data_IF_433492130159
#
_entry.id   IF_433492130159
#
_cell.length_a   1.000
_cell.length_b   1.000
_cell.length_c   1.000
_cell.angle_alpha   90.00
_cell.angle_beta   90.00
_cell.angle_gamma   90.00
#
_symmetry.space_group_name_H-M   'P 1'
#
loop_
_entity.id
_entity.type
_entity.pdbx_description
1 polymer ?
#
# COMPACT_ATOMS: atom_id res chain seq x y z
N UNK A 1 1.79 -17.57 15.82
CA UNK A 1 3.03 -18.10 17.05
C UNK A 1 2.81 -19.71 17.22
N UNK A 2 4.13 -20.17 17.95
CA UNK A 2 4.19 -21.79 18.72
C UNK A 2 3.12 -20.95 19.56
N UNK A 3 2.37 -22.52 20.05
CA UNK A 3 1.46 -22.31 20.95
C UNK A 3 1.77 -22.45 22.78
N UNK A 4 3.69 -22.30 22.43
CA UNK A 4 4.19 -22.14 24.39
C UNK A 4 5.06 -20.61 23.80
N UNK A 5 5.30 -19.69 23.60
CA UNK A 5 5.53 -18.36 23.44
C UNK A 5 5.37 -17.48 24.65
N UNK A 6 5.93 -17.50 25.86
CA UNK A 6 5.36 -17.09 26.54
C UNK A 6 6.21 -15.38 26.85
N UNK A 7 6.73 -15.28 25.95
CA UNK A 7 7.76 -13.48 26.02
C UNK A 7 6.69 -12.63 25.49
N UNK A 8 7.30 -10.99 25.46
CA UNK A 8 6.91 -9.95 25.06
C UNK A 8 7.36 -10.66 23.23
N UNK A 9 6.09 -10.03 22.66
CA UNK A 9 6.28 -10.18 21.23
C UNK A 9 5.69 -9.31 20.26
N UNK A 10 6.68 -9.04 19.35
CA UNK A 10 6.53 -7.77 18.61
C UNK A 10 6.49 -8.28 17.22
N UNK A 11 5.45 -7.51 16.50
CA UNK A 11 5.24 -7.77 14.57
C UNK A 11 5.95 -6.71 14.35
N UNK A 12 7.01 -7.33 13.04
CA UNK A 12 7.39 -6.54 12.47
C UNK A 12 7.06 -5.96 10.60
N UNK A 13 7.10 -5.54 10.46
CA UNK A 13 6.35 -5.46 8.58
C UNK A 13 7.64 -4.28 8.02
N UNK A 14 7.05 -4.34 7.04
CA UNK A 14 7.78 -3.07 6.19
C UNK A 14 6.98 -1.47 6.30
N UNK A 15 7.21 -0.65 6.73
CA UNK A 15 6.52 0.63 6.68
C UNK A 15 6.00 1.38 5.45
N UNK A 16 5.50 1.93 5.43
CA UNK A 16 4.72 2.50 3.93
C UNK A 16 5.39 3.35 3.42
N UNK A 17 6.57 4.11 3.70
CA UNK A 17 7.47 5.03 2.90
C UNK A 17 8.16 3.89 2.66
N UNK A 18 8.71 2.59 1.47
CA UNK A 18 9.75 1.99 1.82
C UNK A 18 10.94 2.04 0.86
N UNK A 19 11.11 2.29 -0.34
CA UNK A 19 11.79 2.07 -1.00
C UNK A 19 11.65 3.04 -2.32
N UNK A 20 12.83 3.40 -3.16
CA UNK A 20 13.07 3.36 -4.42
C UNK A 20 13.18 1.80 -5.36
N UNK A 21 11.85 1.63 -5.92
CA UNK A 21 11.64 0.14 -6.67
C UNK A 21 11.16 -0.85 -5.46
N UNK A 22 10.17 -1.87 -6.11
CA UNK A 22 9.50 -2.84 -5.60
C UNK A 22 10.58 -4.01 -4.17
N UNK A 23 9.79 -4.25 -3.12
CA UNK A 23 10.53 -5.21 -1.71
C UNK A 23 11.13 -6.36 -2.65
N UNK A 24 10.49 -7.03 -3.67
CA UNK A 24 10.90 -8.56 -4.32
C UNK A 24 11.97 -8.06 -5.09
N UNK A 25 12.55 -6.88 -5.23
CA UNK A 25 14.13 -6.65 -6.24
C UNK A 25 15.08 -6.54 -4.56
N UNK A 26 14.82 -6.69 -3.51
CA UNK A 26 15.66 -6.16 -2.25
C UNK A 26 16.40 -5.00 -2.20
N UNK A 27 15.14 -3.95 -2.56
CA UNK A 27 15.38 -2.76 -2.33
C UNK A 27 15.74 -2.56 -0.50
N UNK A 28 16.48 -1.99 -0.25
CA UNK A 28 16.66 -1.35 1.50
C UNK A 28 15.36 -0.66 1.87
N UNK A 29 15.20 -1.39 2.90
CA UNK A 29 13.88 -0.58 3.04
C UNK A 29 13.90 0.30 4.02
N UNK A 30 13.82 1.72 4.04
CA UNK A 30 13.81 3.53 4.44
C UNK A 30 12.61 2.69 6.14
N UNK A 31 12.21 2.19 6.24
CA UNK A 31 11.17 2.09 7.40
C UNK A 31 11.03 0.81 7.51
N UNK A 32 10.72 0.36 8.87
CA UNK A 32 9.58 -0.69 9.43
C UNK A 32 8.15 -0.28 10.37
N UNK A 33 7.35 -0.84 10.66
CA UNK A 33 6.60 -1.09 11.67
C UNK A 33 6.56 -1.79 12.50
N UNK A 34 7.21 -2.20 14.13
CA UNK A 34 7.19 -2.36 15.10
C UNK A 34 5.77 -2.27 15.91
N UNK A 35 4.80 -3.33 15.92
CA UNK A 35 3.69 -3.26 16.67
C UNK A 35 3.86 -4.19 18.00
N UNK A 36 3.52 -4.13 18.76
CA UNK A 36 3.31 -4.51 20.65
C UNK A 36 2.06 -5.29 20.59
N UNK A 37 1.07 -4.72 20.24
CA UNK A 37 -0.40 -5.03 20.17
C UNK A 37 -0.96 -5.91 19.28
N UNK A 38 -1.17 -5.47 17.97
CA UNK A 38 -1.13 -6.38 16.46
C UNK A 38 -0.69 -6.49 15.63
N UNK A 39 -1.13 -5.51 14.98
CA UNK A 39 -0.51 -4.97 13.67
C UNK A 39 -1.41 -4.48 12.49
N UNK A 40 -0.83 -3.15 11.20
CA UNK A 40 -1.96 -2.46 11.20
C UNK A 40 -2.68 -3.26 9.84
N UNK A 41 -3.01 -3.71 9.78
CA UNK A 41 -3.80 -4.82 8.46
C UNK A 41 -4.50 -5.66 9.13
N UNK A 42 -4.57 -6.10 10.40
CA UNK A 42 -5.64 -6.65 10.58
C UNK A 42 -6.63 -6.22 11.28
N UNK A 43 -7.94 -6.12 10.74
CA UNK A 43 -9.34 -5.51 10.88
C UNK A 43 -9.67 -6.33 12.08
N UNK A 44 -9.45 -7.80 12.74
CA UNK A 44 -9.97 -8.26 13.77
C UNK A 44 -9.46 -7.74 15.08
N UNK A 45 -8.48 -7.27 15.56
CA UNK A 45 -7.91 -6.66 16.89
C UNK A 45 -8.01 -5.87 16.70
N UNK A 46 -7.19 -5.24 17.76
CA UNK A 46 -6.88 -3.15 18.07
C UNK A 46 -5.07 -4.08 17.51
N UNK A 47 -4.73 -2.61 17.26
CA UNK A 47 -3.17 -2.45 16.75
C UNK A 47 -2.60 -1.34 17.10
N UNK A 48 -1.05 -1.10 17.51
CA UNK A 48 -0.72 -0.21 18.15
C UNK A 48 -0.91 1.59 17.25
N UNK A 49 -1.05 1.22 15.95
CA UNK A 49 -1.42 2.23 14.64
C UNK A 49 -2.90 2.84 15.27
N UNK A 50 -3.95 1.90 15.52
CA UNK A 50 -5.32 2.27 16.05
C UNK A 50 -5.30 2.84 17.58
N UNK A 51 -4.34 2.40 18.16
CA UNK A 51 -4.66 3.27 19.29
C UNK A 51 -3.67 4.62 19.42
N UNK A 52 -2.55 4.90 18.23
CA UNK A 52 -1.81 6.39 18.08
C UNK A 52 -3.63 7.04 17.65
N UNK A 53 -4.44 6.65 16.46
CA UNK A 53 -5.60 6.83 16.30
C UNK A 53 -6.44 7.57 17.03
N UNK A 54 -6.59 6.57 18.20
CA UNK A 54 -7.89 6.97 19.27
C UNK A 54 -7.14 7.95 20.06
N UNK A 55 -6.15 8.15 20.52
CA UNK A 55 -4.94 9.05 21.45
C UNK A 55 -5.25 10.99 20.96
N UNK A 56 -4.98 10.67 19.43
CA UNK A 56 -4.80 11.86 18.26
C UNK A 56 -3.69 12.80 18.79
N UNK A 57 -3.49 13.62 18.25
CA UNK A 57 -2.38 14.57 18.07
C UNK A 57 -1.89 15.85 18.43
N UNK A 58 -1.31 16.33 18.19
CA UNK A 58 -0.84 17.92 18.65
C UNK A 58 -0.49 18.85 17.22
N UNK A 59 -1.21 19.99 17.32
CA UNK A 59 -1.05 20.93 16.14
C UNK A 59 0.13 20.70 15.63
N UNK A 60 1.63 20.88 16.08
CA UNK A 60 2.38 20.76 15.65
C UNK A 60 3.05 19.18 14.76
N UNK A 61 2.35 18.13 15.40
CA UNK A 61 2.50 16.85 14.27
C UNK A 61 1.59 16.96 13.79
N UNK A 62 0.20 18.23 13.47
CA UNK A 62 -0.40 18.03 11.77
C UNK A 62 0.37 19.19 11.28
N UNK A 63 0.95 20.04 11.49
CA UNK A 63 1.65 20.76 10.86
C UNK A 63 2.79 20.05 10.31
N UNK A 64 3.09 19.43 10.58
CA UNK A 64 4.28 18.47 9.67
C UNK A 64 3.85 17.57 8.98
N UNK A 65 2.65 16.86 9.26
CA UNK A 65 1.77 15.89 8.79
C UNK A 65 1.31 17.05 7.37
N UNK A 66 0.89 17.96 7.15
CA UNK A 66 0.35 19.08 6.20
C UNK A 66 1.56 18.61 5.24
N UNK A 67 2.36 19.10 5.66
CA UNK A 67 4.21 19.67 5.31
C UNK A 67 4.49 18.48 4.30
N UNK A 68 3.94 16.81 5.22
CA UNK A 68 4.69 15.77 4.37
C UNK A 68 3.12 15.43 3.47
N UNK A 69 2.27 15.03 3.39
CA UNK A 69 1.19 15.45 2.65
C UNK A 69 1.52 16.37 1.05
N UNK A 70 1.73 17.43 1.41
CA UNK A 70 2.32 18.43 0.12
C UNK A 70 3.60 17.85 -0.60
N UNK A 71 4.42 17.40 0.22
CA UNK A 71 5.76 16.59 -0.74
C UNK A 71 5.12 15.57 -1.17
N UNK A 72 4.51 14.68 -0.60
CA UNK A 72 3.83 13.16 -1.12
C UNK A 72 3.57 13.48 -2.18
N UNK A 73 2.53 14.59 -2.14
CA UNK A 73 2.03 15.22 -4.01
C UNK A 73 2.69 15.29 -4.97
N UNK A 74 3.69 16.56 -4.16
CA UNK A 74 4.66 16.97 -5.04
C UNK A 74 5.29 16.39 -5.83
N UNK A 75 6.24 15.41 -4.96
CA UNK A 75 7.21 14.72 -5.45
C UNK A 75 6.73 13.23 -6.08
N UNK A 76 5.00 12.67 -6.25
CA UNK A 76 4.45 11.92 -6.53
C UNK A 76 5.08 10.56 -6.12
N UNK A 77 5.16 10.49 -4.75
CA UNK A 77 5.41 9.54 -3.87
C UNK A 77 4.70 8.41 -3.46
N UNK A 78 4.92 7.10 -3.44
CA UNK A 78 4.05 6.10 -3.36
C UNK A 78 5.04 4.90 -2.11
N UNK A 79 4.76 3.83 -1.51
CA UNK A 79 5.80 3.08 -1.24
C UNK A 79 6.38 2.21 -1.91
N UNK A 80 6.66 2.26 -3.09
CA UNK A 80 7.32 1.70 -4.39
C UNK A 80 8.21 2.60 -4.91
N UNK A 81 7.81 3.93 -5.35
CA UNK A 81 8.34 5.08 -6.09
C UNK A 81 8.98 4.32 -7.31
N UNK A 82 8.10 3.88 -8.26
CA UNK A 82 8.28 3.40 -9.26
C UNK A 82 8.21 4.58 -10.47
N UNK A 83 9.15 4.19 -11.12
CA UNK A 83 9.51 5.05 -12.38
C UNK A 83 8.64 4.45 -13.55
N UNK A 84 7.65 4.94 -14.20
CA UNK A 84 6.96 4.40 -15.25
C UNK A 84 6.71 5.52 -16.47
N UNK A 85 6.53 4.91 -17.77
CA UNK A 85 5.58 6.00 -18.65
C UNK A 85 4.34 6.66 -18.40
N UNK A 86 4.38 7.79 -18.61
CA UNK A 86 2.91 8.36 -18.08
C UNK A 86 1.72 7.37 -18.90
N UNK A 87 1.00 7.45 -17.77
CA UNK A 87 -0.91 6.58 -18.19
C UNK A 87 -1.54 7.31 -19.21
N UNK A 88 -1.79 7.35 -20.41
CA UNK A 88 -3.33 8.02 -20.68
C UNK A 88 -4.79 6.44 -20.96
N UNK A 89 -5.71 7.31 -20.58
CA UNK A 89 -6.80 6.54 -20.73
C UNK A 89 -7.44 7.37 -21.91
N UNK A 90 -7.93 6.36 -22.70
CA UNK A 90 -8.63 6.78 -24.09
C UNK A 90 -10.37 7.37 -23.21
N UNK A 91 -10.11 8.36 -23.35
CA UNK A 91 -11.55 9.12 -23.14
C UNK A 91 -12.95 8.71 -23.57
N UNK A 92 -12.75 8.29 -25.39
CA UNK A 92 -13.91 7.34 -25.78
C UNK A 92 -14.16 6.62 -25.84
N UNK A 93 -13.06 5.58 -24.58
CA UNK A 93 -13.60 4.21 -24.31
C UNK A 93 -14.64 4.41 -22.68
N UNK A 94 -13.84 5.99 -21.78
CA UNK A 94 -15.11 5.31 -21.26
C UNK A 94 -16.05 6.06 -21.22
N UNK A 95 -16.48 6.97 -22.47
CA UNK A 95 -18.07 7.51 -22.88
C UNK A 95 -18.45 8.47 -21.56
N UNK A 96 -17.95 9.39 -21.17
CA UNK A 96 -18.43 10.43 -20.27
C UNK A 96 -18.81 9.07 -18.89
N UNK A 97 -18.69 8.13 -18.56
CA UNK A 97 -19.04 6.93 -17.41
C UNK A 97 -18.16 7.71 -16.14
N UNK A 98 -18.42 7.51 -14.89
CA UNK A 98 -17.54 7.46 -13.95
C UNK A 98 -16.36 6.34 -14.01
N UNK A 99 -15.05 6.80 -14.03
CA UNK A 99 -14.07 5.97 -13.79
C UNK A 99 -13.81 5.61 -12.19
N UNK A 100 -13.61 4.09 -12.41
CA UNK A 100 -13.45 3.46 -10.87
C UNK A 100 -11.90 2.73 -10.84
N UNK A 101 -11.16 2.86 -10.32
CA UNK A 101 -9.99 1.98 -10.35
C UNK A 101 -10.26 0.84 -8.92
N UNK A 102 -9.58 -0.20 -9.39
CA UNK A 102 -9.85 -1.49 -8.44
C UNK A 102 -8.39 -2.08 -9.03
N UNK A 103 -7.97 -1.73 -7.41
CA UNK A 103 -6.17 -2.28 -7.54
C UNK A 103 -5.86 -3.71 -7.10
N UNK A 104 -5.77 -4.31 -8.00
CA UNK A 104 -5.40 -6.24 -7.62
C UNK A 104 -4.70 -6.37 -6.28
N UNK A 105 -5.24 -7.22 -5.88
CA UNK A 105 -4.14 -7.36 -4.75
C UNK A 105 -3.60 -9.08 -4.49
N UNK A 106 -2.49 -10.00 -4.17
CA UNK A 106 -2.00 -10.54 -3.71
C UNK A 106 -2.82 -11.66 -2.92
N UNK A 107 -3.88 -12.64 -3.59
CA UNK A 107 -4.95 -12.99 -2.77
C UNK A 107 -4.41 -13.72 -1.55
N UNK A 108 -3.44 -14.39 -1.93
CA UNK A 108 -2.63 -15.20 0.04
C UNK A 108 -2.27 -13.93 0.72
N UNK A 109 -2.48 -12.65 0.25
CA UNK A 109 -1.97 -11.59 1.59
C UNK A 109 -2.47 -11.68 2.85
N UNK A 110 -1.24 -11.33 3.85
CA UNK A 110 -1.73 -11.50 5.09
C UNK A 110 -3.06 -10.36 5.84
N UNK A 111 -3.17 -9.09 4.70
CA UNK A 111 -3.99 -7.84 4.90
C UNK A 111 -5.34 -8.63 3.99
N UNK A 112 -5.64 -9.36 3.15
CA UNK A 112 -6.98 -9.96 2.80
C UNK A 112 -6.94 -11.11 3.86
N UNK A 113 -6.25 -12.12 4.07
CA UNK A 113 -6.20 -13.36 5.57
C UNK A 113 -7.29 -12.21 6.50
N UNK A 114 -6.32 -11.23 6.87
CA UNK A 114 -6.85 -10.66 8.22
C UNK A 114 -7.38 -9.56 7.98
N UNK A 115 -7.76 -8.71 7.51
CA UNK A 115 -7.61 -7.33 7.12
C UNK A 115 -9.37 -7.52 6.04
N UNK A 116 -9.91 -8.37 5.24
CA UNK A 116 -10.98 -8.30 4.41
C UNK A 116 -12.22 -9.89 4.70
N UNK A 117 -13.07 -10.31 6.09
CA UNK A 117 -13.56 -10.97 5.87
C UNK A 117 -14.82 -11.58 5.36
N UNK A 118 -15.22 -10.71 4.31
CA UNK A 118 -15.93 -11.16 3.73
C UNK A 118 -15.50 -11.18 1.89
N UNK A 119 -14.93 -10.60 1.28
CA UNK A 119 -14.39 -10.32 0.34
C UNK A 119 -12.64 -10.63 0.45
N UNK A 120 -12.56 -12.18 -0.11
CA UNK A 120 -11.33 -12.87 -0.59
C UNK A 120 -10.64 -13.13 -1.91
N UNK A 121 -11.20 -12.40 -2.71
CA UNK A 121 -10.49 -12.81 -4.26
C UNK A 121 -10.82 -11.59 -4.92
N UNK A 122 -9.84 -11.07 -5.85
CA UNK A 122 -10.03 -9.72 -6.90
C UNK A 122 -11.57 -10.16 -7.47
N UNK A 123 -11.87 -11.59 -8.18
CA UNK A 123 -12.72 -11.50 -8.75
C UNK A 123 -13.96 -11.10 -8.04
N UNK A 124 -14.58 -11.59 -6.72
CA UNK A 124 -15.58 -11.35 -5.79
C UNK A 124 -15.09 -9.78 -5.57
N UNK A 125 -14.12 -9.06 -5.35
CA UNK A 125 -14.24 -7.52 -5.45
C UNK A 125 -14.53 -6.84 -6.96
N UNK A 126 -13.94 -7.47 -7.60
CA UNK A 126 -14.69 -6.80 -8.99
C UNK A 126 -16.05 -6.92 -9.12
N UNK A 127 -16.95 -8.13 -9.18
CA UNK A 127 -18.21 -8.02 -9.15
C UNK A 127 -18.92 -7.82 -7.94
N UNK A 128 -18.31 -7.88 -6.98
CA UNK A 128 -19.19 -6.38 -5.98
C UNK A 128 -18.88 -5.10 -6.30
N UNK A 129 -18.40 -4.35 -6.73
CA UNK A 129 -17.90 -3.05 -7.58
C UNK A 129 -19.01 -2.91 -8.61
N UNK A 130 -19.12 -3.95 -9.66
CA UNK A 130 -19.64 -3.75 -10.92
C UNK A 130 -21.33 -3.99 -10.02
N UNK A 131 -21.48 -4.29 -9.25
CA UNK A 131 -22.91 -4.74 -9.03
C UNK A 131 -23.78 -3.32 -8.04
N UNK A 132 -22.53 -3.26 -7.62
CA UNK A 132 -22.77 -1.77 -6.72
C UNK A 132 -23.14 -0.38 -7.84
N UNK A 133 -22.23 -0.42 -8.32
CA UNK A 133 -21.81 0.71 -9.73
C UNK A 133 -21.60 0.24 -11.23
N UNK A 134 -23.22 -0.07 -11.69
CA UNK A 134 -23.32 -0.90 -12.83
C UNK A 134 -22.93 -0.28 -14.26
N UNK A 135 -22.85 1.47 -14.34
CA UNK A 135 -23.00 2.00 -15.63
C UNK A 135 -21.45 2.66 -15.28
N UNK A 136 -20.79 2.45 -14.34
CA UNK A 136 -19.33 2.85 -13.86
C UNK A 136 -18.10 2.56 -15.52
N UNK A 137 -17.07 2.89 -15.59
CA UNK A 137 -15.63 2.04 -16.13
C UNK A 137 -15.19 1.71 -15.03
N UNK A 138 -15.04 0.57 -15.24
CA UNK A 138 -14.21 0.10 -13.88
C UNK A 138 -12.60 -0.63 -14.66
N UNK A 139 -11.69 -0.17 -13.95
CA UNK A 139 -10.49 -0.11 -14.81
C UNK A 139 -9.59 -1.52 -13.42
N UNK A 140 -9.11 -2.20 -14.09
CA UNK A 140 -8.22 -3.24 -12.94
C UNK A 140 -6.93 -3.33 -13.03
N UNK A 141 -6.53 -2.69 -11.80
CA UNK A 141 -4.61 -2.29 -12.39
C UNK A 141 -4.30 -3.64 -11.48
N UNK A 142 -4.21 -4.70 -12.16
CA UNK A 142 -2.97 -5.60 -11.94
C UNK A 142 -2.14 -5.41 -10.82
N UNK A 143 -1.91 -6.42 -9.89
CA UNK A 143 -0.39 -6.69 -8.64
C UNK A 143 0.36 -6.16 -9.37
N UNK A 144 1.69 -5.10 -9.38
CA UNK A 144 3.01 -5.33 -9.99
C UNK A 144 4.11 -6.58 -9.59
N UNK A 145 3.50 -7.16 -8.53
CA UNK A 145 4.42 -8.29 -7.97
C UNK A 145 4.07 -9.62 -8.73
N UNK A 146 2.74 -10.06 -9.31
CA UNK A 146 2.14 -10.83 -10.10
C UNK A 146 2.81 -10.20 -11.28
N UNK A 147 2.82 -9.31 -11.65
CA UNK A 147 3.17 -8.64 -13.21
C UNK A 147 4.28 -9.11 -13.13
N UNK A 148 5.50 -9.11 -12.03
CA UNK A 148 6.39 -9.54 -12.53
C UNK A 148 7.30 -10.86 -12.36
N UNK A 149 6.07 -12.05 -12.04
CA UNK A 149 6.24 -13.03 -11.65
C UNK A 149 6.88 -13.22 -10.19
N UNK A 150 6.86 -12.38 -9.14
CA UNK A 150 7.78 -12.22 -7.87
C UNK A 150 6.42 -13.55 -6.58
N UNK A 151 5.57 -13.63 -7.19
CA UNK A 151 4.27 -13.77 -6.45
C UNK A 151 3.46 -15.11 -7.19
N UNK A 152 2.97 -16.02 -6.57
CA UNK A 152 2.29 -17.17 -7.67
C UNK A 152 0.64 -16.50 -7.69
N UNK A 153 -0.13 -16.51 -8.44
CA UNK A 153 -0.92 -16.42 -8.41
C UNK A 153 -0.97 -15.77 -10.05
N UNK A 154 -2.91 -15.84 -10.49
CA UNK A 154 -2.85 -15.26 -12.06
C UNK A 154 -2.92 -13.20 -11.96
N UNK A 155 -2.36 -13.16 -12.92
CA UNK A 155 -2.38 -11.39 -12.88
C UNK A 155 -3.45 -10.79 -13.56
N UNK A 156 -4.32 -11.46 -13.92
CA UNK A 156 -5.49 -11.54 -14.10
C UNK A 156 -6.44 -12.33 -13.83
N UNK A 157 -7.75 -11.78 -12.46
CA UNK A 157 -8.47 -12.99 -12.60
C UNK A 157 -9.57 -13.58 -13.38
N UNK A 158 -9.70 -15.13 -12.99
CA UNK A 158 -11.14 -15.60 -14.33
C UNK A 158 -12.31 -14.94 -13.75
N UNK A 159 -12.68 -14.36 -15.12
CA UNK A 159 -14.45 -14.04 -15.49
C UNK A 159 -13.79 -11.88 -14.93
N UNK A 160 -12.79 -11.67 -15.08
CA UNK A 160 -12.25 -10.51 -15.22
C UNK A 160 -13.50 -9.48 -16.69
N UNK A 161 -13.36 -10.32 -17.63
CA UNK A 161 -13.75 -9.77 -18.91
C UNK A 161 -15.51 -9.06 -18.51
N UNK A 162 -15.93 -9.97 -17.91
CA UNK A 162 -17.33 -9.78 -17.20
C UNK A 162 -17.84 -9.04 -16.10
N UNK A 163 -16.67 -8.77 -15.48
CA UNK A 163 -16.92 -7.65 -14.38
C UNK A 163 -16.02 -6.53 -14.32
N UNK A 164 -15.31 -6.11 -15.55
CA UNK A 164 -14.53 -4.60 -15.83
C UNK A 164 -14.50 -4.84 -16.82
N UNK A 165 -14.48 -3.21 -17.15
CA UNK A 165 -14.26 -2.69 -18.81
C UNK A 165 -12.71 -3.12 -19.36
N UNK A 166 -11.73 -2.71 -18.74
CA UNK A 166 -10.38 -2.14 -18.69
C UNK A 166 -9.52 -3.00 -17.42
N UNK A 167 -8.23 -4.30 -17.90
CA UNK A 167 -7.20 -4.35 -17.17
C UNK A 167 -5.98 -3.66 -17.59
N UNK A 168 -5.27 -3.30 -16.53
CA UNK A 168 -4.14 -2.80 -16.92
C UNK A 168 -3.10 -3.08 -16.34
N UNK A 169 -1.90 -3.62 -16.52
CA UNK A 169 -0.64 -4.46 -15.91
C UNK A 169 0.48 -3.44 -15.92
N UNK A 170 0.40 -2.52 -16.81
CA UNK A 170 1.68 -1.46 -16.94
C UNK A 170 1.00 0.18 -15.78
N UNK A 171 2.08 1.27 -15.85
CA UNK A 171 1.86 2.10 -15.21
C UNK A 171 1.94 2.34 -14.00
N UNK A 172 2.43 3.49 -13.83
CA UNK A 172 2.66 3.96 -12.07
C UNK A 172 1.07 3.77 -11.19
N UNK A 173 0.93 3.32 -10.37
CA UNK A 173 -0.55 3.37 -10.14
C UNK A 173 -1.41 4.73 -9.54
N UNK A 174 -0.18 5.62 -9.23
CA UNK A 174 -0.38 6.93 -9.24
C UNK A 174 -0.86 8.16 -10.65
N UNK A 175 -0.28 7.21 -11.57
CA UNK A 175 -0.94 7.77 -13.08
C UNK A 175 -2.52 7.58 -13.33
N UNK A 176 -2.54 6.23 -12.96
CA UNK A 176 -3.92 5.74 -12.90
C UNK A 176 -4.97 6.32 -11.73
N UNK A 177 -4.43 7.22 -10.17
CA UNK A 177 -5.05 7.62 -9.83
C UNK A 177 -5.56 9.01 -9.81
N UNK A 178 -4.73 9.48 -11.05
CA UNK A 178 -4.98 10.75 -11.71
C UNK A 178 -5.81 11.12 -12.90
N UNK A 179 -6.17 9.52 -13.34
CA UNK A 179 -7.45 9.73 -14.57
C UNK A 179 -8.75 9.11 -13.88
N UNK A 180 -8.91 8.10 -12.66
CA UNK A 180 -9.93 7.75 -12.15
C UNK A 180 -10.39 8.45 -11.17
N UNK A 181 -11.39 8.65 -11.08
CA UNK A 181 -12.68 9.54 -10.22
C UNK A 181 -12.75 8.97 -8.95
N UNK A 182 -12.86 7.60 -8.37
CA UNK A 182 -12.74 6.97 -7.22
C UNK A 182 -12.08 5.33 -7.19
N UNK A 183 -11.75 5.37 -5.97
CA UNK A 183 -11.11 3.66 -5.60
C UNK A 183 -11.71 2.88 -4.89
N UNK A 184 -11.69 1.45 -5.45
CA UNK A 184 -12.74 0.77 -4.48
C UNK A 184 -11.67 -0.02 -4.70
N UNK A 185 -11.49 -0.89 -3.57
CA UNK A 185 -10.47 -1.89 -2.87
C UNK A 185 -10.80 -2.79 -1.65
N UNK A 186 -10.17 -4.08 -1.62
CA UNK A 186 -10.54 -4.60 0.26
C UNK A 186 -9.55 -3.53 0.93
N UNK A 187 -8.00 -4.22 0.73
CA UNK A 187 -7.22 -3.71 1.74
C UNK A 187 -5.95 -3.32 1.16
N UNK A 188 -5.45 -2.88 0.12
CA UNK A 188 -4.45 -2.66 -0.96
C UNK A 188 -4.46 -0.98 -0.05
N UNK A 189 -2.78 -0.75 0.57
CA UNK A 189 -2.28 0.33 0.52
C UNK A 189 -2.54 1.58 -0.37
N UNK A 190 -3.17 1.23 -1.87
CA UNK A 190 -3.76 2.53 -2.74
C UNK A 190 -4.64 3.00 -2.81
N UNK A 191 -5.55 2.62 -1.00
CA UNK A 191 -6.80 3.23 -1.48
C UNK A 191 -6.25 4.13 -0.21
N UNK A 192 -4.97 4.28 0.51
CA UNK A 192 -4.54 4.90 1.12
C UNK A 192 -3.74 6.10 0.32
N UNK A 193 -2.82 5.59 -0.47
CA UNK A 193 -2.25 6.74 -1.71
C UNK A 193 -3.57 7.55 -2.43
N UNK A 194 -4.62 6.93 -2.45
CA UNK A 194 -5.98 7.55 -3.13
C UNK A 194 -6.41 8.78 -1.73
N UNK A 195 -6.74 8.20 -0.69
CA UNK A 195 -6.65 9.56 0.14
C UNK A 195 -5.61 10.60 0.58
N UNK A 196 -4.92 10.36 0.40
CA UNK A 196 -3.86 11.32 0.11
C UNK A 196 -3.70 12.08 -0.81
N UNK A 197 -4.26 11.77 -2.25
CA UNK A 197 -4.70 12.87 -3.06
C UNK A 197 -6.18 13.26 -3.19
N UNK A 198 -6.72 12.84 -1.88
CA UNK A 198 -8.44 13.14 -2.36
C UNK A 198 -8.76 12.68 -3.16
N UNK A 199 -9.04 11.55 -3.77
CA UNK A 199 -10.09 10.90 -4.36
C UNK A 199 -10.34 9.86 -3.63
N UNK A 200 -12.16 10.08 -3.72
CA UNK A 200 -13.23 8.90 -3.40
C UNK A 200 -12.58 8.16 -2.55
N UNK A 201 -12.43 7.01 -1.48
CA UNK A 201 -12.31 5.69 -1.52
C UNK A 201 -13.59 4.88 -1.16
N UNK A 202 -13.78 3.65 -1.58
CA UNK A 202 -14.77 2.60 -1.09
C UNK A 202 -14.15 1.23 -0.58
N UNK A 203 -14.08 0.93 0.51
CA UNK A 203 -13.60 -0.15 1.67
C UNK A 203 -14.26 -1.21 1.62
N UNK A 204 -13.69 -2.53 0.71
CA UNK A 204 -14.74 -3.84 0.93
C UNK A 204 -14.33 -4.84 1.76
N UNK A 205 -12.94 -4.16 2.58
CA UNK A 205 -12.63 -4.58 3.49
C UNK A 205 -12.29 -3.41 4.99
N UNK A 206 -11.54 -3.97 5.81
CA UNK A 206 -11.13 -3.10 6.75
C UNK A 206 -9.87 -3.19 6.48
N UNK A 207 -9.35 -2.05 5.86
CA UNK A 207 -7.83 -1.87 5.90
C UNK A 207 -7.32 -0.72 7.32
N UNK A 208 -6.54 -0.77 7.32
CA UNK A 208 -5.93 0.24 8.91
C UNK A 208 -6.81 1.67 8.58
N UNK A 209 -6.88 2.30 7.26
CA UNK A 209 -7.19 3.76 7.01
C UNK A 209 -9.08 3.96 7.05
N UNK A 210 -9.57 2.48 7.03
CA UNK A 210 -11.14 2.38 6.60
C UNK A 210 -11.68 2.61 8.04
N UNK A 211 -12.66 2.79 8.58
CA UNK A 211 -13.82 2.95 9.77
C UNK A 211 -13.94 3.79 10.48
N UNK A 212 -12.52 4.95 9.68
CA UNK A 212 -12.59 6.49 10.62
C UNK A 212 -13.38 7.64 9.79
N UNK A 213 -14.21 7.48 9.15
CA UNK A 213 -14.44 8.84 8.69
C UNK A 213 -14.07 9.46 6.98
N UNK A 214 -12.71 8.39 6.74
CA UNK A 214 -12.19 9.57 5.26
C UNK A 214 -12.86 8.39 4.39
N UNK A 215 -13.56 7.18 4.49
CA UNK A 215 -14.11 6.27 3.52
C UNK A 215 -15.35 6.16 3.61
N UNK A 216 -15.61 5.74 2.02
CA UNK A 216 -17.44 4.78 2.34
C UNK A 216 -16.54 3.56 2.27
N UNK A 217 -17.17 2.62 4.10
CA UNK A 217 -16.79 1.34 4.59
C UNK A 217 -17.79 0.50 4.42
N UNK A 218 -17.99 -0.42 3.49
CA UNK A 218 -18.89 -1.70 3.49
C UNK A 218 -18.70 -2.54 4.35
N UNK A 219 -17.94 -2.43 5.31
CA UNK A 219 -17.90 -3.40 6.89
C UNK A 219 -17.72 -2.02 8.01
N UNK A 220 -18.10 -2.75 8.73
CA UNK A 220 -17.92 -1.85 10.41
C UNK A 220 -16.68 -2.22 10.96
N UNK A 221 -16.21 -1.46 11.69
CA UNK A 221 -15.58 -1.59 12.73
C UNK A 221 -16.22 -0.70 13.98
N UNK A 222 -16.61 -1.83 14.78
CA UNK A 222 -17.08 -1.32 16.16
C UNK A 222 -16.18 -0.68 16.99
N UNK A 223 -14.69 -0.72 16.81
CA UNK A 223 -13.68 -0.25 17.58
C UNK A 223 -13.14 1.20 17.29
N UNK A 224 -13.40 1.44 15.98
CA UNK A 224 -13.24 2.66 15.20
C UNK A 224 -14.01 3.70 15.59
N UNK A 225 -14.63 4.68 16.15
CA UNK A 225 -15.44 5.35 16.71
C UNK A 225 -15.04 6.99 16.19
N UNK A 226 -14.02 7.00 16.43
CA UNK A 226 -13.47 8.17 16.15
C UNK A 226 -13.35 8.70 14.48
N UNK A 227 -14.11 10.31 14.55
CA UNK A 227 -13.59 10.46 12.74
C UNK A 227 -12.16 11.14 12.87
N UNK A 228 -11.36 10.75 11.90
CA UNK A 228 -9.93 11.24 11.49
C UNK A 228 -9.87 12.54 10.60
N UNK A 229 -8.68 13.36 10.20
CA UNK A 229 -9.01 14.25 9.12
C UNK A 229 -7.44 13.43 8.41
N UNK A 230 -7.05 13.62 7.32
CA UNK A 230 -6.09 13.09 6.61
C UNK A 230 -4.72 13.30 7.29
N UNK A 231 -4.26 15.01 7.67
CA UNK A 231 -3.38 14.93 8.57
C UNK A 231 -2.87 13.82 9.75
N UNK A 232 -4.00 13.53 10.34
CA UNK A 232 -4.29 12.50 11.80
C UNK A 232 -3.92 10.97 11.11
N UNK A 233 -4.66 11.04 10.01
CA UNK A 233 -4.32 9.39 9.25
C UNK A 233 -3.07 9.27 9.13
N UNK A 234 -2.31 10.40 8.12
CA UNK A 234 -0.75 10.82 7.87
C UNK A 234 0.11 10.75 8.86
N UNK A 235 -0.23 11.39 10.03
CA UNK A 235 0.70 11.53 11.04
C UNK A 235 0.74 10.00 11.80
N UNK A 236 -0.53 9.48 12.44
CA UNK A 236 -0.33 7.95 12.97
C UNK A 236 0.23 7.10 11.72
N UNK A 237 -0.13 7.30 10.26
CA UNK A 237 0.61 6.24 9.65
C UNK A 237 2.21 6.46 9.20
N UNK A 238 2.27 7.55 9.11
CA UNK A 238 3.71 7.84 8.21
C UNK A 238 4.18 8.59 8.91
N UNK A 239 4.19 9.26 10.53
CA UNK A 239 5.37 9.78 11.36
C UNK A 239 5.77 8.81 12.74
N UNK A 240 4.46 8.70 13.35
CA UNK A 240 4.87 7.92 14.59
C UNK A 240 4.52 6.17 14.67
N UNK A 241 3.92 5.79 13.67
CA UNK A 241 3.85 4.02 13.43
C UNK A 241 5.38 3.59 13.47
N UNK A 242 6.21 4.00 12.05
CA UNK A 242 6.83 3.16 11.44
C UNK A 242 7.95 3.94 12.03
N UNK A 243 9.02 3.52 11.84
CA UNK A 243 10.20 3.86 12.16
C UNK A 243 11.22 3.95 11.11
N UNK A 244 12.25 5.25 10.73
CA UNK A 244 13.26 5.27 9.69
C UNK A 244 14.45 5.35 9.96
N UNK A 245 15.30 5.05 9.37
CA UNK A 245 16.48 5.03 9.13
C UNK A 245 16.97 5.78 7.55
N UNK A 246 17.68 6.38 7.60
CA UNK A 246 18.68 6.92 6.88
C UNK A 246 19.96 6.43 6.46
N UNK A 247 19.82 5.72 5.23
CA UNK A 247 20.31 4.15 4.41
C UNK A 247 21.97 5.08 4.71
N UNK A 248 22.34 6.29 4.28
CA UNK A 248 23.55 6.79 4.21
C UNK A 248 24.41 6.40 5.74
N UNK A 249 23.58 6.90 6.88
CA UNK A 249 24.21 7.25 7.74
C UNK A 249 23.96 6.05 8.92
N UNK A 250 22.97 5.27 8.66
CA UNK A 250 22.76 3.80 9.39
C UNK A 250 21.42 4.51 11.05
N UNK A 251 21.66 5.80 11.22
CA UNK A 251 20.43 6.35 12.33
C UNK A 251 19.27 6.78 12.01
N UNK A 252 18.37 6.92 12.84
CA UNK A 252 17.07 7.35 12.80
C UNK A 252 16.87 8.40 12.83
N UNK A 253 15.77 8.40 11.54
CA UNK A 253 15.43 10.48 10.99
C UNK A 253 13.46 10.02 11.01
N UNK A 254 13.45 10.88 10.24
CA UNK A 254 12.34 11.44 10.08
C UNK A 254 11.64 10.72 8.77
N UNK A 255 9.78 10.33 8.52
CA UNK A 255 9.45 10.34 7.11
C UNK A 255 9.68 11.65 6.22
N UNK A 256 9.35 12.48 6.76
CA UNK A 256 9.89 14.28 6.07
C UNK A 256 11.12 14.19 5.35
N UNK A 257 11.78 13.44 6.23
CA UNK A 257 13.51 13.79 5.83
C UNK A 257 13.62 12.28 4.77
N UNK A 258 12.89 11.10 5.17
CA UNK A 258 13.39 10.18 4.14
C UNK A 258 12.72 10.65 2.65
N UNK A 259 11.68 11.17 2.50
CA UNK A 259 10.70 11.38 1.56
C UNK A 259 11.36 12.73 0.59
N UNK A 260 12.31 13.78 1.33
CA UNK A 260 12.98 14.00 0.66
C UNK A 260 14.47 13.47 0.10
N UNK A 261 14.90 12.85 0.86
CA UNK A 261 16.27 12.04 0.28
C UNK A 261 15.92 11.08 -0.80
N UNK A 262 14.32 10.54 -0.76
CA UNK A 262 14.08 9.76 -1.73
C UNK A 262 14.13 10.55 -3.46
N UNK A 263 13.90 11.78 -3.32
CA UNK A 263 13.16 12.97 -4.23
C UNK A 263 14.67 13.89 -4.54
N UNK A 264 15.74 14.12 -3.70
CA UNK A 264 16.86 14.84 -3.71
C UNK A 264 18.02 13.75 -5.02
N UNK A 265 18.09 13.02 -5.59
CA UNK A 265 18.72 12.76 -6.72
C UNK A 265 19.92 11.83 -5.77
N UNK A 266 20.30 12.43 -4.62
CA UNK A 266 20.81 11.69 -3.50
C UNK A 266 19.98 9.88 -3.08
N UNK A 267 19.24 9.52 -3.63
CA UNK A 267 19.17 8.10 -3.92
C UNK A 267 20.33 7.90 -4.68
N UNK A 268 21.10 8.40 -5.19
CA UNK A 268 22.54 8.26 -5.90
C UNK A 268 22.93 6.51 -5.19
N UNK A 269 22.94 5.33 -6.07
CA UNK A 269 23.86 4.70 -5.82
C UNK A 269 23.11 3.56 -4.65
N UNK A 270 23.74 2.40 -4.30
CA UNK A 270 23.46 1.68 -3.18
C UNK A 270 24.97 2.19 -2.61
N UNK A 271 24.71 2.98 -1.54
CA UNK A 271 25.63 3.31 -0.45
C UNK A 271 26.23 2.16 0.55
N UNK A 272 25.16 1.54 0.94
CA UNK A 272 25.54 0.44 1.85
C UNK A 272 26.83 0.35 2.04
N UNK A 273 26.87 -0.52 3.06
CA UNK A 273 28.28 -0.75 3.67
C UNK A 273 28.62 -1.98 2.82
N UNK A 274 29.80 -2.22 2.19
CA UNK A 274 30.36 -3.47 1.25
C UNK A 274 30.08 -4.59 1.58
N UNK A 275 29.49 -5.51 3.09
CA UNK A 275 29.35 -6.62 3.65
C UNK A 275 27.45 -6.35 2.98
N UNK A 276 26.77 -5.51 3.44
CA UNK A 276 25.00 -5.54 3.11
C UNK A 276 25.11 -5.66 1.76
N UNK A 277 25.93 -5.07 0.72
CA UNK A 277 25.84 -5.25 -1.17
C UNK A 277 25.84 -6.99 -1.22
N UNK A 278 26.80 -7.51 -0.91
CA UNK A 278 27.17 -9.12 -0.75
C UNK A 278 26.01 -9.76 -0.52
N UNK A 279 25.77 -9.39 1.13
CA UNK A 279 24.63 -10.45 1.20
C UNK A 279 23.17 -10.17 0.21
N UNK A 280 23.15 -8.99 0.34
CA UNK A 280 22.21 -8.80 -0.59
C UNK A 280 21.72 -9.21 -2.38
N UNK A 281 23.20 -9.57 -2.67
CA UNK A 281 23.74 -9.95 -3.96
C UNK A 281 23.49 -11.71 -3.78
N UNK A 282 24.03 -12.35 -2.53
CA UNK A 282 24.17 -14.10 -2.29
C UNK A 282 22.72 -14.13 -2.70
N UNK A 283 21.93 -13.15 -1.66
CA UNK A 283 20.50 -13.52 -0.91
C UNK A 283 19.88 -13.64 -2.85
N UNK A 284 19.83 -12.56 -3.36
CA UNK A 284 19.83 -12.46 -5.10
C UNK A 284 19.90 -13.98 -6.08
N UNK A 285 21.01 -14.49 -5.96
CA UNK A 285 21.49 -15.51 -6.68
C UNK A 285 21.00 -16.73 -5.83
N UNK A 286 20.97 -16.68 -4.78
CA UNK A 286 19.86 -17.77 -3.86
C UNK A 286 18.22 -17.98 -5.01
N UNK A 287 17.81 -17.01 -4.31
CA UNK A 287 16.35 -16.87 -4.91
C UNK A 287 16.12 -17.21 -6.66
N UNK A 288 16.95 -16.82 -6.85
CA UNK A 288 17.20 -16.86 -8.96
C UNK A 288 17.65 -18.27 -8.88
N UNK A 289 18.47 -19.10 -8.64
CA UNK A 289 18.51 -20.30 -8.36
C UNK A 289 17.87 -21.23 -7.50
N UNK A 290 16.84 -20.98 -6.66
CA UNK A 290 15.60 -21.86 -6.58
C UNK A 290 14.49 -21.68 -6.90
N UNK A 291 14.24 -20.63 -8.15
CA UNK A 291 13.80 -20.54 -8.90
C UNK A 291 13.69 -21.34 -10.35
N UNK A 292 14.94 -21.40 -10.72
CA UNK A 292 15.62 -22.52 -12.10
C UNK A 292 14.43 -23.71 -11.11
N UNK A 293 15.52 -24.29 -10.03
CA UNK A 293 14.50 -25.63 -9.19
C UNK A 293 13.38 -25.97 -9.50
N UNK A 294 12.37 -25.27 -9.09
CA UNK A 294 11.19 -25.24 -9.46
C UNK A 294 10.36 -24.81 -10.40
N UNK A 295 11.25 -24.89 -11.82
CA UNK A 295 10.47 -25.13 -13.47
C UNK A 295 10.77 -25.84 -14.09
N UNK A 296 11.53 -27.20 -12.82
CA UNK A 296 12.28 -28.42 -13.51
C UNK A 296 11.24 -29.50 -13.52
#
# INVERSE_FOLDING_TARGET
MPANFKGRSVRVEDGFIRSKGLGASFNFPYSWVLDRTGIYFDGGAPSDLENLFNKGFSESELAEARELIAVLREKRLTKYNLTGDGVSLDRSLVNGRKVILVPGQVEADASIAFGSPEVKSNIELLRRVRAAEPDAFLIFKAHPDLVAGARHGSVLPGGFSEASDLAVTEGNVLDWLDVCDEVHTMTSTVGFEALIREKPVVTYGMPFYGGWGLTTDRLECPRRQRRLTLEELVCGALMKYPRYLNPATGEFTTALKVTRLLTSGQAAGDERAWHLKVVSFLKKLWVEAARKQNQG
#
